data_IF_892458646384
#
_entry.id   IF_892458646384
#
_cell.length_a   1.000
_cell.length_b   1.000
_cell.length_c   1.000
_cell.angle_alpha   90.00
_cell.angle_beta   90.00
_cell.angle_gamma   90.00
#
_symmetry.space_group_name_H-M   'P 1'
#
loop_
_entity.id
_entity.type
_entity.pdbx_description
1 polymer ?
#
# COMPACT_ATOMS: atom_id res chain seq x y z
N UNK A 1 -17.50 -32.34 -9.99
CA UNK A 1 -16.93 -31.23 -9.16
C UNK A 1 -18.35 -30.20 -8.57
N UNK A 2 -18.48 -31.00 -6.78
CA UNK A 2 -19.19 -30.48 -6.26
C UNK A 2 -19.34 -29.10 -6.54
N UNK A 3 -20.22 -27.77 -6.49
CA UNK A 3 -20.95 -26.73 -6.30
C UNK A 3 -21.08 -26.23 -4.57
N UNK A 4 -20.00 -25.80 -4.47
CA UNK A 4 -20.68 -25.28 -3.19
C UNK A 4 -21.55 -24.39 -3.39
N UNK A 5 -22.69 -25.00 -2.40
CA UNK A 5 -24.03 -23.97 -2.57
C UNK A 5 -24.34 -23.24 -1.31
N UNK A 6 -23.56 -21.87 -1.22
CA UNK A 6 -23.76 -21.12 -0.16
C UNK A 6 -24.96 -20.82 0.20
N UNK A 7 -25.64 -21.46 1.12
CA UNK A 7 -26.87 -21.04 2.15
C UNK A 7 -26.82 -19.58 1.89
N UNK A 8 -28.66 -19.48 1.82
CA UNK A 8 -28.86 -18.14 1.05
C UNK A 8 -28.72 -16.60 2.55
N UNK A 9 -29.58 -17.61 3.56
CA UNK A 9 -29.54 -17.15 4.73
C UNK A 9 -28.26 -16.54 5.38
N UNK A 10 -27.44 -17.24 5.50
CA UNK A 10 -26.24 -17.03 5.38
C UNK A 10 -25.34 -16.09 5.18
N UNK A 11 -25.70 -15.95 3.37
CA UNK A 11 -25.27 -14.76 2.49
C UNK A 11 -25.99 -13.64 2.66
N UNK A 12 -27.34 -13.47 3.47
CA UNK A 12 -27.93 -12.45 4.18
C UNK A 12 -27.34 -12.33 4.99
N UNK A 13 -27.25 -12.78 6.51
CA UNK A 13 -26.93 -12.38 7.36
C UNK A 13 -25.26 -11.49 6.93
N UNK A 14 -24.04 -12.27 6.35
CA UNK A 14 -22.96 -11.58 5.95
C UNK A 14 -23.36 -10.27 5.34
N UNK A 15 -23.87 -9.95 4.73
CA UNK A 15 -24.29 -8.83 4.00
C UNK A 15 -25.11 -7.75 4.63
N UNK A 16 -25.62 -8.20 5.51
CA UNK A 16 -26.43 -7.19 6.84
C UNK A 16 -25.67 -6.88 7.25
N UNK A 17 -24.24 -7.75 8.11
CA UNK A 17 -23.34 -7.78 9.01
C UNK A 17 -22.53 -6.18 7.65
N UNK A 18 -22.06 -6.33 6.83
CA UNK A 18 -21.03 -5.93 6.06
C UNK A 18 -21.99 -4.46 5.97
N UNK A 19 -23.34 -4.49 5.67
CA UNK A 19 -23.80 -3.30 5.79
C UNK A 19 -24.03 -2.40 6.55
N UNK A 20 -23.63 -2.84 7.85
CA UNK A 20 -23.65 -2.33 9.51
C UNK A 20 -22.51 -1.60 9.58
N UNK A 21 -21.52 -2.33 9.27
CA UNK A 21 -19.91 -1.77 9.29
C UNK A 21 -19.47 -1.16 8.33
N UNK A 22 -20.43 -0.75 6.58
CA UNK A 22 -19.94 -0.11 5.39
C UNK A 22 -19.78 1.35 5.86
N UNK A 23 -20.79 2.03 6.23
CA UNK A 23 -20.56 3.48 6.92
C UNK A 23 -19.11 3.43 8.09
N UNK A 24 -18.79 2.52 8.69
CA UNK A 24 -17.66 2.52 9.97
C UNK A 24 -16.87 2.20 8.78
N UNK A 25 -16.53 1.28 8.07
CA UNK A 25 -15.32 1.38 7.15
C UNK A 25 -15.03 2.30 5.73
N UNK A 26 -15.98 2.92 5.23
CA UNK A 26 -16.47 3.71 4.38
C UNK A 26 -15.76 5.03 5.01
N UNK A 27 -16.30 5.66 5.93
CA UNK A 27 -16.27 7.16 7.20
C UNK A 27 -14.42 6.73 7.39
N UNK A 28 -14.03 5.00 7.71
CA UNK A 28 -12.86 5.65 8.24
C UNK A 28 -11.65 5.32 7.30
N UNK A 29 -12.49 4.75 6.28
CA UNK A 29 -11.42 5.43 4.57
C UNK A 29 -11.27 7.04 4.52
N UNK A 30 -12.37 7.47 4.31
CA UNK A 30 -12.65 8.70 4.14
C UNK A 30 -11.83 9.39 5.58
N UNK A 31 -12.10 9.46 6.49
CA UNK A 31 -11.13 9.78 7.44
C UNK A 31 -9.91 9.62 7.65
N UNK A 32 -9.01 8.96 7.18
CA UNK A 32 -7.74 8.60 7.25
C UNK A 32 -7.54 9.49 5.92
N UNK A 33 -8.06 9.74 4.58
CA UNK A 33 -7.59 10.20 3.90
C UNK A 33 -7.75 11.93 4.02
N UNK A 34 -8.80 12.16 4.44
CA UNK A 34 -9.10 13.52 4.79
C UNK A 34 -8.16 14.02 6.22
N UNK A 35 -7.78 13.14 6.73
CA UNK A 35 -7.19 13.43 8.33
C UNK A 35 -5.57 13.46 7.45
N UNK A 36 -4.84 12.66 6.55
CA UNK A 36 -3.86 12.83 5.77
C UNK A 36 -3.65 13.98 5.15
N UNK A 37 -4.68 14.16 4.40
CA UNK A 37 -5.12 15.19 3.26
C UNK A 37 -4.85 16.58 4.55
N UNK A 38 -5.30 16.90 5.48
CA UNK A 38 -5.04 17.99 6.96
C UNK A 38 -3.78 18.17 7.17
N UNK A 39 -2.90 17.06 7.56
CA UNK A 39 -1.53 17.18 8.45
C UNK A 39 -1.07 17.69 7.23
N UNK A 40 -0.74 16.82 5.69
CA UNK A 40 -0.31 17.66 4.92
C UNK A 40 -0.45 19.37 4.60
N UNK A 41 -1.72 19.47 4.91
CA UNK A 41 -1.99 21.57 4.96
C UNK A 41 -1.48 22.11 6.05
N UNK A 42 -1.11 21.47 7.28
CA UNK A 42 -0.64 21.97 8.76
C UNK A 42 1.04 22.02 8.24
N UNK A 43 1.40 21.06 8.05
CA UNK A 43 2.68 20.90 8.26
C UNK A 43 3.99 20.71 6.72
N UNK A 44 3.01 20.66 5.66
CA UNK A 44 3.71 21.14 4.59
C UNK A 44 3.83 19.81 3.57
N UNK A 45 4.82 19.84 2.51
CA UNK A 45 4.26 18.49 1.56
C UNK A 45 5.52 17.62 2.08
N UNK A 46 6.81 18.04 2.78
CA UNK A 46 7.65 17.04 3.21
C UNK A 46 7.51 16.82 4.72
N UNK A 47 6.10 16.88 5.18
CA UNK A 47 6.06 16.42 6.33
C UNK A 47 6.03 15.19 6.54
N UNK A 48 5.68 14.25 5.93
CA UNK A 48 6.07 12.50 6.05
C UNK A 48 7.46 12.16 5.59
N UNK A 49 8.04 12.99 5.29
CA UNK A 49 9.25 12.41 4.85
C UNK A 49 10.28 13.13 6.23
N UNK A 50 9.75 14.45 7.16
CA UNK A 50 10.24 14.69 7.81
C UNK A 50 10.08 13.61 8.75
N UNK A 51 8.87 12.87 9.10
CA UNK A 51 8.16 12.59 9.77
C UNK A 51 8.58 11.03 10.01
N UNK A 52 9.58 10.46 8.87
CA UNK A 52 10.14 9.77 8.95
C UNK A 52 11.43 9.40 8.94
N UNK A 53 11.96 10.50 9.10
CA UNK A 53 13.71 10.85 9.48
C UNK A 53 14.60 11.08 8.51
N UNK A 54 13.86 11.10 7.40
CA UNK A 54 14.34 11.83 6.38
C UNK A 54 14.37 10.43 5.60
N UNK A 55 15.83 10.58 4.37
CA UNK A 55 16.13 9.50 3.79
C UNK A 55 16.85 8.20 5.21
N UNK A 56 17.45 8.42 5.48
CA UNK A 56 18.12 7.27 6.45
C UNK A 56 16.68 6.36 6.86
N UNK A 57 15.92 7.30 7.10
CA UNK A 57 14.43 6.13 7.64
C UNK A 57 13.57 5.89 7.30
N UNK A 58 13.31 6.43 5.71
CA UNK A 58 13.03 5.98 4.62
C UNK A 58 13.99 4.14 4.20
N UNK A 59 15.23 4.92 4.28
CA UNK A 59 15.64 2.94 4.15
C UNK A 59 15.45 2.33 5.29
N UNK A 60 15.68 2.49 6.71
CA UNK A 60 15.08 2.12 7.62
C UNK A 60 13.51 1.14 7.68
N UNK A 61 12.88 1.79 7.04
CA UNK A 61 11.80 1.24 6.49
C UNK A 61 11.50 0.48 5.65
N UNK A 62 12.16 0.78 4.31
CA UNK A 62 12.14 -0.39 3.42
C UNK A 62 13.30 -1.65 3.93
N UNK A 63 14.53 -1.36 4.71
CA UNK A 63 14.99 -2.76 5.06
C UNK A 63 13.63 -3.36 5.55
N UNK A 64 13.11 -2.95 6.73
CA UNK A 64 12.18 -3.46 7.61
C UNK A 64 11.08 -3.88 6.88
N UNK A 65 10.41 -3.30 6.05
CA UNK A 65 9.34 -4.46 4.84
C UNK A 65 9.73 -5.47 4.31
N UNK A 66 11.24 -5.04 3.58
CA UNK A 66 11.34 -6.73 3.14
C UNK A 66 11.35 -7.59 4.28
N UNK A 67 12.48 -7.34 5.43
CA UNK A 67 11.84 -8.85 6.30
C UNK A 67 11.08 -9.20 6.39
N UNK A 68 9.94 -8.19 6.70
CA UNK A 68 8.43 -8.91 7.04
C UNK A 68 7.75 -9.59 5.51
N UNK A 69 7.88 -8.85 4.63
CA UNK A 69 7.62 -9.70 3.16
C UNK A 69 8.40 -10.58 2.83
N UNK A 70 9.48 -10.93 3.37
CA UNK A 70 9.93 -12.16 2.83
C UNK A 70 9.76 -13.39 4.28
N UNK A 71 8.69 -12.70 4.86
CA UNK A 71 8.56 -13.78 5.68
C UNK A 71 6.57 -14.27 5.46
N UNK A 72 6.04 -12.88 4.94
CA UNK A 72 4.49 -13.37 4.34
C UNK A 72 4.14 -13.96 3.45
N UNK A 73 4.24 -15.37 3.27
CA UNK A 73 3.27 -16.50 2.04
C UNK A 73 2.19 -15.57 1.50
N UNK A 74 1.66 -14.74 1.26
CA UNK A 74 1.06 -14.14 0.21
C UNK A 74 1.17 -13.30 -0.73
N UNK A 75 2.45 -12.77 -0.09
CA UNK A 75 3.30 -11.79 -0.95
C UNK A 75 4.56 -11.89 -1.48
N UNK A 76 5.51 -13.13 -1.20
CA UNK A 76 7.06 -13.48 -0.75
C UNK A 76 7.29 -13.92 -2.16
N UNK A 77 6.63 -14.33 -3.03
CA UNK A 77 6.67 -15.13 -4.51
C UNK A 77 6.95 -14.14 -5.78
N UNK A 78 6.78 -12.72 -5.17
CA UNK A 78 6.88 -11.80 -5.54
C UNK A 78 8.43 -10.84 -5.83
N UNK A 79 9.00 -11.53 -4.93
CA UNK A 79 10.08 -10.77 -4.17
C UNK A 79 11.51 -12.14 -4.04
N UNK A 80 11.86 -12.38 -4.90
CA UNK A 80 13.22 -13.15 -4.87
C UNK A 80 14.63 -12.29 -4.48
N UNK A 81 14.69 -13.03 -3.59
CA UNK A 81 15.76 -12.23 -2.75
C UNK A 81 17.25 -11.19 -3.32
N UNK A 82 17.63 -11.96 -4.49
CA UNK A 82 18.77 -11.36 -5.18
C UNK A 82 18.10 -10.06 -6.16
N UNK A 83 16.68 -10.31 -6.53
CA UNK A 83 16.45 -9.02 -7.16
C UNK A 83 15.36 -8.00 -6.70
N UNK A 84 15.29 -8.20 -4.96
CA UNK A 84 15.23 -7.68 -3.98
C UNK A 84 16.36 -6.71 -4.08
N UNK A 85 17.63 -7.49 -3.57
CA UNK A 85 18.35 -6.25 -3.23
C UNK A 85 18.75 -5.13 -4.56
N UNK A 86 19.06 -5.55 -5.56
CA UNK A 86 19.04 -4.63 -6.41
C UNK A 86 17.88 -3.39 -6.90
N UNK A 87 16.52 -4.18 -6.40
CA UNK A 87 15.75 -2.76 -6.79
C UNK A 87 15.24 -1.88 -5.28
N UNK A 88 16.30 -2.45 -4.24
CA UNK A 88 15.62 -1.65 -2.72
C UNK A 88 16.66 -0.15 -3.01
N UNK A 89 17.51 0.61 -3.77
CA UNK A 89 17.42 1.55 -3.99
C UNK A 89 16.88 2.62 -4.48
N UNK A 90 16.18 1.72 -5.84
CA UNK A 90 15.50 2.64 -6.57
C UNK A 90 14.23 2.82 -5.72
N UNK A 91 13.62 1.50 -5.03
CA UNK A 91 12.40 1.78 -4.22
C UNK A 91 12.19 2.83 -3.10
N UNK A 92 13.83 2.78 -2.47
CA UNK A 92 14.25 4.24 -1.92
C UNK A 92 13.90 5.51 -2.23
N UNK A 93 14.88 6.11 -3.48
CA UNK A 93 14.30 6.81 -3.97
C UNK A 93 12.83 7.21 -4.35
N UNK A 94 11.72 6.00 -5.01
CA UNK A 94 10.58 6.52 -5.29
C UNK A 94 10.03 6.62 -3.88
N UNK A 95 9.74 6.15 -2.80
CA UNK A 95 9.20 6.28 -1.73
C UNK A 95 9.71 7.45 -0.98
N UNK A 96 10.81 7.97 -0.98
CA UNK A 96 11.42 9.25 -0.65
C UNK A 96 10.44 10.14 -1.14
N UNK A 97 10.70 10.26 -2.79
CA UNK A 97 9.32 11.19 -3.54
C UNK A 97 7.99 10.75 -2.99
N UNK A 98 7.51 9.77 -3.09
CA UNK A 98 6.05 9.61 -2.33
C UNK A 98 5.69 9.84 -1.43
N UNK A 99 6.73 10.45 -0.32
CA UNK A 99 6.62 10.83 1.20
C UNK A 99 7.19 12.35 1.23
N UNK A 100 6.95 12.59 -0.32
CA UNK A 100 6.90 14.70 0.08
C UNK A 100 8.55 14.69 0.09
N UNK A 101 9.64 13.86 0.27
CA UNK A 101 11.48 14.19 0.12
C UNK A 101 11.77 15.15 -1.42
N UNK A 102 13.34 15.42 -1.06
CA UNK A 102 13.78 16.19 -2.34
C UNK A 102 14.16 14.90 -3.52
N UNK A 103 14.01 13.70 -3.17
CA UNK A 103 14.61 12.56 -4.21
C UNK A 103 13.16 12.48 -5.25
N UNK A 104 13.93 12.58 -6.69
CA UNK A 104 13.22 12.12 -7.95
C UNK A 104 13.16 10.82 -8.32
N UNK A 105 12.04 10.38 -8.42
CA UNK A 105 12.32 8.57 -8.69
C UNK A 105 12.63 9.02 -10.72
N UNK A 106 14.25 8.32 -10.63
CA UNK A 106 14.09 8.19 -12.11
C UNK A 106 14.22 7.00 -12.83
N UNK A 107 14.01 6.13 -12.47
CA UNK A 107 13.48 4.71 -12.73
C UNK A 107 12.02 4.73 -13.77
N UNK A 108 12.05 3.39 -14.47
CA UNK A 108 10.85 2.83 -15.17
C UNK A 108 9.48 3.34 -14.06
N UNK A 109 8.53 4.13 -14.98
CA UNK A 109 7.03 3.67 -14.77
C UNK A 109 6.43 2.81 -14.08
N UNK A 110 6.04 2.71 -12.98
CA UNK A 110 5.35 1.56 -11.66
C UNK A 110 4.62 0.67 -12.79
N UNK A 111 3.92 1.19 -13.93
CA UNK A 111 2.97 0.52 -14.79
C UNK A 111 3.50 -0.63 -15.44
N UNK A 112 5.12 -0.08 -16.34
CA UNK A 112 5.97 -0.77 -16.77
C UNK A 112 6.29 -1.85 -16.24
N UNK A 113 6.88 -1.60 -14.78
CA UNK A 113 7.59 -2.77 -14.46
C UNK A 113 6.41 -3.66 -13.41
N UNK A 114 4.98 -3.33 -13.34
CA UNK A 114 4.44 -4.51 -12.72
C UNK A 114 3.28 -4.82 -13.94
N UNK A 115 3.07 -4.46 -15.05
CA UNK A 115 2.82 -4.79 -16.12
C UNK A 115 2.59 -6.40 -16.43
N UNK A 116 3.58 -6.81 -16.17
CA UNK A 116 3.54 -8.25 -16.26
C UNK A 116 3.36 -9.53 -14.98
N UNK A 117 3.11 -8.94 -13.98
CA UNK A 117 2.83 -9.29 -12.49
C UNK A 117 1.23 -9.07 -12.47
N UNK A 118 0.63 -10.45 -12.04
CA UNK A 118 -0.98 -10.36 -12.16
C UNK A 118 -1.58 -10.22 -10.70
N UNK A 119 -0.50 -8.70 -10.15
CA UNK A 119 -1.25 -7.96 -9.08
C UNK A 119 -2.13 -7.45 -9.03
N UNK A 120 -3.32 -8.16 -7.88
CA UNK A 120 -4.96 -7.41 -7.91
C UNK A 120 -4.82 -7.16 -6.85
N UNK A 121 -5.84 -6.73 -5.97
CA UNK A 121 -6.43 -5.66 -4.88
C UNK A 121 -6.34 -6.63 -3.65
N UNK A 122 -6.37 -8.09 -3.28
CA UNK A 122 -5.55 -8.88 -2.47
C UNK A 122 -4.19 -8.63 -2.06
N UNK A 123 -3.37 -8.48 -2.97
CA UNK A 123 -1.54 -8.71 -3.01
C UNK A 123 -1.22 -7.44 -2.53
N UNK A 124 -2.08 -6.03 -3.31
CA UNK A 124 -1.51 -4.82 -2.42
C UNK A 124 -2.26 -4.48 -1.40
N UNK A 125 -3.16 -5.46 -0.42
CA UNK A 125 -3.75 -5.01 0.73
C UNK A 125 -2.69 -5.64 1.68
N UNK A 126 -2.18 -6.63 0.99
CA UNK A 126 -1.15 -7.92 2.23
C UNK A 126 0.67 -6.86 2.53
N UNK A 127 0.47 -6.11 1.09
CA UNK A 127 1.73 -5.48 0.44
C UNK A 127 1.67 -3.93 2.14
N UNK A 128 0.52 -3.67 1.79
CA UNK A 128 0.18 -2.61 2.54
C UNK A 128 -0.02 -3.00 4.50
N UNK A 129 -0.71 -4.02 4.41
CA UNK A 129 -0.40 -4.41 5.75
C UNK A 129 0.79 -4.97 6.43
N UNK A 130 1.98 -5.30 5.98
CA UNK A 130 3.46 -5.82 5.60
C UNK A 130 4.35 -3.80 5.86
N UNK A 131 3.86 -3.40 5.18
CA UNK A 131 3.60 -1.74 4.99
C UNK A 131 3.76 -1.37 6.85
N UNK A 132 2.46 -1.17 7.44
CA UNK A 132 1.95 -0.72 8.03
C UNK A 132 2.63 -1.64 9.17
N UNK A 133 3.04 -2.95 9.45
CA UNK A 133 3.83 -3.48 10.52
C UNK A 133 5.00 -2.96 10.49
N UNK A 134 5.76 -2.62 8.94
CA UNK A 134 7.14 -2.00 9.19
C UNK A 134 7.66 -0.59 9.49
N UNK A 135 6.49 0.20 9.81
CA UNK A 135 6.53 1.59 10.10
C UNK A 135 6.11 1.26 11.75
N UNK A 136 5.47 0.66 12.06
CA UNK A 136 4.98 0.46 13.63
C UNK A 136 6.19 -0.11 14.48
N UNK A 137 7.19 -0.74 13.85
CA UNK A 137 8.03 -1.32 13.71
C UNK A 137 9.76 -0.59 13.91
N UNK A 138 9.58 0.35 13.31
CA UNK A 138 10.57 1.96 13.29
C UNK A 138 9.85 2.96 14.20
N UNK A 139 9.01 2.81 14.96
CA UNK A 139 8.57 3.76 15.37
C UNK A 139 7.38 4.88 15.42
N UNK A 140 6.83 5.09 14.45
CA UNK A 140 6.13 6.40 13.72
C UNK A 140 4.80 5.64 14.76
N UNK A 141 4.02 7.01 15.04
CA UNK A 141 3.18 7.05 15.85
C UNK A 141 1.87 6.43 14.25
N UNK A 142 0.23 6.97 14.86
CA UNK A 142 -0.42 5.73 14.29
C UNK A 142 -0.97 6.45 13.55
N UNK A 143 -1.04 8.29 13.64
CA UNK A 143 -1.26 9.22 12.77
C UNK A 143 -0.13 9.24 11.59
N UNK A 144 0.83 9.06 12.02
CA UNK A 144 1.88 9.46 10.75
C UNK A 144 1.76 7.95 9.94
N UNK A 145 1.48 7.00 10.78
CA UNK A 145 1.35 5.81 9.69
C UNK A 145 0.16 5.72 8.88
N UNK A 146 -1.40 5.96 9.46
CA UNK A 146 -1.97 6.06 8.53
C UNK A 146 -1.81 7.35 7.18
N UNK A 147 -1.88 8.07 7.62
CA UNK A 147 -0.98 9.00 6.49
C UNK A 147 -0.17 8.64 5.00
N UNK A 148 1.06 7.68 5.85
CA UNK A 148 2.29 6.97 4.67
C UNK A 148 1.34 5.93 4.05
N UNK A 149 0.13 5.14 4.96
CA UNK A 149 -0.29 4.38 3.83
C UNK A 149 -1.66 4.75 3.14
N UNK A 150 -2.00 6.13 3.26
CA UNK A 150 -2.92 6.72 2.73
C UNK A 150 -1.84 7.25 1.25
N UNK A 151 -0.54 7.30 0.91
CA UNK A 151 0.53 8.32 0.02
C UNK A 151 0.74 6.88 -0.81
N UNK A 152 0.83 5.50 0.07
CA UNK A 152 1.08 4.29 -0.38
C UNK A 152 0.12 3.97 -1.42
N UNK A 153 -1.58 3.99 -1.12
CA UNK A 153 -2.15 3.36 -1.43
C UNK A 153 -2.67 4.23 -2.44
N UNK A 154 -2.48 5.54 -2.62
CA UNK A 154 -3.14 6.52 -3.97
C UNK A 154 -1.68 5.88 -5.22
N UNK A 155 -0.55 4.95 -4.80
CA UNK A 155 -0.02 4.25 -6.20
C UNK A 155 -0.67 2.71 -6.36
N UNK A 156 -1.58 2.76 -5.88
CA UNK A 156 -2.67 1.30 -6.20
C UNK A 156 -2.77 1.47 -7.49
N UNK A 157 -3.50 2.54 -8.41
CA UNK A 157 -3.91 2.08 -9.86
C UNK A 157 -2.64 2.00 -10.68
N UNK A 158 -1.28 2.45 -10.49
CA UNK A 158 -0.26 2.53 -10.83
C UNK A 158 0.42 0.85 -10.95
N UNK A 159 -0.01 0.61 -9.67
CA UNK A 159 0.85 -1.22 -9.39
C UNK A 159 0.14 -2.49 -10.17
N UNK A 160 -1.70 -1.82 -9.97
CA UNK A 160 -2.57 -3.01 -10.69
C UNK A 160 -3.25 -2.33 -12.06
N UNK A 161 -2.39 -1.44 -12.86
CA UNK A 161 -3.01 -0.97 -13.80
C UNK A 161 -3.95 -2.35 -14.97
N UNK A 162 -2.63 -3.05 -15.13
CA UNK A 162 -3.07 -4.46 -15.96
C UNK A 162 -4.26 -4.80 -15.70
N UNK A 163 -4.17 -5.46 -14.51
CA UNK A 163 -5.49 -6.03 -13.78
C UNK A 163 -6.71 -5.08 -14.46
N UNK A 164 -6.37 -3.97 -14.36
CA UNK A 164 -8.11 -3.48 -14.41
C UNK A 164 -8.11 -3.35 -15.86
N UNK A 165 -7.33 -3.33 -17.23
CA UNK A 165 -7.21 -3.02 -18.30
C UNK A 165 -7.72 -4.83 -19.00
N UNK A 166 -7.67 -5.99 -18.06
CA UNK A 166 -7.54 -7.30 -18.78
C UNK A 166 -8.89 -7.40 -18.03
N UNK A 167 -9.68 -7.04 -16.98
CA UNK A 167 -11.17 -7.17 -16.82
C UNK A 167 -11.86 -5.60 -17.40
N UNK A 168 -11.44 -4.88 -18.64
CA UNK A 168 -12.40 -4.13 -19.26
C UNK A 168 -12.78 -2.93 -18.29
N UNK A 169 -12.24 -2.68 -17.35
CA UNK A 169 -11.99 -1.39 -16.70
C UNK A 169 -11.61 -0.61 -16.82
N UNK A 170 -11.59 0.90 -17.41
CA UNK A 170 -11.37 1.86 -17.96
C UNK A 170 -10.23 3.22 -16.74
N UNK A 171 -10.21 3.40 -16.03
CA UNK A 171 -9.05 4.77 -15.83
C UNK A 171 -9.41 6.16 -16.32
N UNK A 172 -10.53 6.38 -16.17
CA UNK A 172 -10.65 8.12 -17.03
C UNK A 172 -9.47 9.32 -16.12
#
# INVERSE_FOLDING_TARGET
MGSMSLNGDAIDDALQIMNMVRPDITTGCSVRTEMARRQGQVHGHDFLFSSLGGVEGVEGFVHRLFEIIGLDRRVNMFFESEKVKAMKPSLVDYLTMVVGGPAGYAGRPLEDIHAFLSINDFFFDCFLDDAQKALRDVGLDTETIDCVLVSLDFQRPKVLNHFYEERGFVYA
#
